data_IF_768387744181
#
_entry.id   IF_768387744181
#
_cell.length_a   1.000
_cell.length_b   1.000
_cell.length_c   1.000
_cell.angle_alpha   90.00
_cell.angle_beta   90.00
_cell.angle_gamma   90.00
#
_symmetry.space_group_name_H-M   'P 1'
#
loop_
_entity.id
_entity.type
_entity.pdbx_description
1 polymer ?
#
# COMPACT_ATOMS: atom_id res chain seq x y z
N UNK A 1 20.08 11.81 16.02
CA UNK A 1 18.80 10.98 14.92
C UNK A 1 17.66 11.33 14.57
N UNK A 2 17.19 11.28 13.24
CA UNK A 2 16.09 12.03 12.49
C UNK A 2 15.35 11.51 13.09
N UNK A 3 13.41 11.78 13.43
CA UNK A 3 12.78 11.57 14.09
C UNK A 3 11.91 11.00 13.32
N UNK A 4 12.17 10.28 11.78
CA UNK A 4 11.39 10.04 11.07
C UNK A 4 10.90 8.17 11.24
N UNK A 5 9.57 8.36 11.15
CA UNK A 5 8.91 6.77 11.94
C UNK A 5 8.37 6.45 10.48
N UNK A 6 8.29 5.06 10.60
CA UNK A 6 7.52 4.26 9.78
C UNK A 6 6.17 4.12 10.18
N UNK A 7 5.17 3.95 9.02
CA UNK A 7 3.65 3.74 9.54
C UNK A 7 3.54 2.09 8.68
N UNK A 8 3.06 1.21 9.69
CA UNK A 8 2.20 -0.09 9.22
C UNK A 8 0.87 0.05 9.29
N UNK A 9 0.17 -0.46 7.95
CA UNK A 9 -1.53 0.21 8.22
C UNK A 9 -2.13 -1.19 8.08
N UNK A 10 -2.69 -2.09 8.77
CA UNK A 10 -3.83 -3.02 8.12
C UNK A 10 -4.71 -3.34 8.33
N UNK A 11 -5.94 -3.77 8.05
CA UNK A 11 -7.60 -3.86 8.45
C UNK A 11 -7.29 -5.05 9.34
N UNK A 12 -6.76 -5.71 9.36
CA UNK A 12 -6.43 -7.18 9.89
C UNK A 12 -5.85 -7.01 11.66
N UNK A 13 -6.28 -7.08 12.68
CA UNK A 13 -5.57 -6.45 13.74
C UNK A 13 -4.45 -7.97 14.18
N UNK A 14 -5.10 -9.21 13.65
CA UNK A 14 -3.81 -10.24 13.57
C UNK A 14 -2.75 -9.87 13.00
N UNK A 15 -3.24 -9.47 11.21
CA UNK A 15 -1.51 -8.93 10.94
C UNK A 15 -0.75 -7.98 11.37
N UNK A 16 -1.59 -7.28 11.98
CA UNK A 16 -0.71 -6.26 12.72
C UNK A 16 -0.43 -6.36 14.13
N UNK A 17 -0.90 -7.54 14.52
CA UNK A 17 0.46 -8.14 15.77
C UNK A 17 1.01 -8.98 14.98
N UNK A 18 0.95 -9.59 14.42
CA UNK A 18 2.28 -10.65 14.00
C UNK A 18 3.58 -9.27 12.77
N UNK A 19 3.19 -8.49 12.49
CA UNK A 19 3.91 -7.17 12.32
C UNK A 19 4.69 -6.27 13.44
N UNK A 20 4.11 -6.28 14.30
CA UNK A 20 4.60 -5.81 15.85
C UNK A 20 5.46 -7.14 16.24
N UNK A 21 5.12 -8.69 16.18
CA UNK A 21 6.43 -9.69 16.59
C UNK A 21 6.97 -9.20 15.81
N UNK A 22 7.16 -8.77 14.14
CA UNK A 22 8.47 -9.04 13.76
C UNK A 22 9.34 -7.73 13.39
N UNK A 23 8.56 -6.58 13.67
CA UNK A 23 9.06 -5.63 13.97
C UNK A 23 10.10 -5.63 15.54
N UNK A 24 9.41 -6.30 17.03
CA UNK A 24 10.42 -6.15 17.85
C UNK A 24 11.82 -7.69 17.45
N UNK A 25 11.31 -8.45 16.76
CA UNK A 25 12.54 -9.68 16.63
C UNK A 25 13.39 -8.99 14.87
N UNK A 26 13.07 -7.67 14.81
CA UNK A 26 13.83 -6.98 13.98
C UNK A 26 14.31 -6.18 14.89
N UNK A 27 14.27 -5.56 15.48
CA UNK A 27 15.14 -4.84 16.75
C UNK A 27 14.68 -3.24 16.39
N UNK A 28 13.04 -2.72 15.55
CA UNK A 28 13.01 -1.76 14.96
C UNK A 28 11.81 -1.45 15.60
N UNK A 29 11.01 -2.18 16.79
CA UNK A 29 9.42 -2.22 17.30
C UNK A 29 9.12 -0.20 17.53
N UNK A 30 9.83 0.32 18.11
CA UNK A 30 9.96 1.51 17.93
C UNK A 30 10.27 2.82 17.36
N UNK A 31 10.65 2.40 15.96
CA UNK A 31 11.01 2.84 14.57
C UNK A 31 9.27 3.07 14.25
N UNK A 32 8.44 1.84 14.57
CA UNK A 32 7.40 2.01 13.78
C UNK A 32 6.15 2.70 14.45
N UNK A 33 5.41 3.17 13.91
CA UNK A 33 3.42 3.41 14.18
C UNK A 33 3.16 2.24 13.77
N UNK A 34 2.02 1.77 14.53
CA UNK A 34 1.26 0.38 14.25
C UNK A 34 -0.33 0.99 14.37
N UNK A 35 -1.71 0.97 12.87
CA UNK A 35 -2.26 1.35 12.74
C UNK A 35 -3.27 0.07 12.33
N UNK A 36 -4.40 0.16 12.93
CA UNK A 36 -5.38 -1.29 12.49
C UNK A 36 -5.91 -0.09 11.75
N UNK A 37 -6.26 -0.13 10.24
CA UNK A 37 -7.59 0.39 9.96
C UNK A 37 -7.62 0.19 8.18
N UNK A 38 -9.06 0.35 7.40
CA UNK A 38 -9.21 0.52 6.21
C UNK A 38 -7.97 1.46 5.18
N UNK A 39 -7.77 0.96 4.74
CA UNK A 39 -6.77 1.75 3.57
C UNK A 39 -7.29 2.11 2.69
N UNK A 40 -8.82 2.16 2.20
CA UNK A 40 -9.75 2.94 1.60
C UNK A 40 -10.19 3.78 2.14
N UNK A 41 -10.39 4.00 3.44
CA UNK A 41 -10.81 4.87 4.18
C UNK A 41 -9.82 5.88 4.28
N UNK A 42 -10.21 7.84 4.33
CA UNK A 42 -9.32 8.64 4.93
C UNK A 42 -8.96 8.77 6.21
N UNK A 43 -9.93 8.38 7.05
CA UNK A 43 -9.89 8.54 8.43
C UNK A 43 -8.86 7.19 9.39
N UNK A 44 -8.48 6.79 8.56
CA UNK A 44 -7.25 5.71 8.83
C UNK A 44 -5.91 6.05 8.93
N UNK A 45 -5.51 7.27 8.27
CA UNK A 45 -4.53 8.06 7.94
C UNK A 45 -4.58 9.12 8.46
N UNK A 46 -5.73 9.57 9.66
CA UNK A 46 -5.07 10.55 10.13
C UNK A 46 -4.30 11.20 11.39
N UNK A 47 -3.71 10.10 11.81
CA UNK A 47 -2.42 9.59 12.98
C UNK A 47 -1.21 9.65 11.96
N UNK A 48 -0.90 9.93 10.23
CA UNK A 48 0.24 9.78 9.90
C UNK A 48 1.29 10.98 9.64
N UNK A 49 0.45 11.81 9.99
CA UNK A 49 0.43 13.01 9.05
C UNK A 49 0.41 13.72 7.68
N UNK A 50 0.60 14.75 7.28
CA UNK A 50 1.10 15.22 5.68
C UNK A 50 2.55 15.30 5.10
N UNK A 51 3.00 14.69 6.00
CA UNK A 51 4.74 14.46 5.38
C UNK A 51 5.33 13.35 5.52
N UNK A 52 4.24 12.31 5.04
CA UNK A 52 4.75 10.80 4.22
C UNK A 52 5.20 10.89 2.47
N UNK A 53 6.50 10.85 2.83
CA UNK A 53 7.34 11.22 1.23
C UNK A 53 7.33 9.64 0.30
N UNK A 54 6.98 8.89 0.93
CA UNK A 54 7.29 7.47 0.73
C UNK A 54 6.17 6.33 1.02
N UNK A 55 5.66 5.67 -0.03
CA UNK A 55 4.38 4.46 0.48
C UNK A 55 5.27 3.60 -0.49
N UNK A 56 5.09 2.36 0.51
CA UNK A 56 5.50 0.98 -0.49
C UNK A 56 4.28 0.26 0.24
N UNK A 57 3.90 -0.89 -0.46
CA UNK A 57 2.80 -1.82 -0.54
C UNK A 57 3.02 -2.78 -1.38
N UNK A 58 2.05 -4.01 -1.06
CA UNK A 58 2.12 -5.33 -1.68
C UNK A 58 0.48 -5.31 -1.01
N UNK A 59 -0.57 -4.42 -2.47
CA UNK A 59 -1.69 -4.54 -2.04
C UNK A 59 -2.35 -6.02 -2.27
N UNK A 60 -3.52 -6.21 -2.03
CA UNK A 60 -4.11 -7.81 -2.27
C UNK A 60 -4.46 -7.90 -3.68
N UNK A 61 -4.13 -9.03 -4.28
CA UNK A 61 -4.43 -9.31 -6.11
C UNK A 61 -5.24 -10.25 -6.41
N UNK A 62 -6.43 -10.81 -5.24
CA UNK A 62 -7.21 -12.11 -5.34
C UNK A 62 -6.89 -12.84 -5.55
N UNK A 63 -5.70 -13.71 -5.40
CA UNK A 63 -5.53 -15.24 -5.63
C UNK A 63 -6.09 -15.50 -4.39
N UNK A 64 -5.84 -14.95 -3.36
CA UNK A 64 -7.02 -15.70 -2.33
C UNK A 64 -8.08 -15.08 -1.74
N UNK A 65 -8.89 -14.49 -2.99
CA UNK A 65 -10.13 -13.71 -2.34
C UNK A 65 -11.09 -14.36 -2.84
N UNK A 66 -12.06 -14.63 -2.34
CA UNK A 66 -13.62 -15.63 -3.02
C UNK A 66 -13.86 -14.70 -3.86
N UNK A 67 -13.65 -13.68 -4.26
CA UNK A 67 -14.60 -12.75 -5.37
C UNK A 67 -13.22 -11.72 -6.02
N UNK A 68 -12.83 -12.15 -7.10
CA UNK A 68 -11.48 -11.42 -8.14
C UNK A 68 -12.17 -10.40 -8.12
N UNK A 69 -13.40 -9.91 -8.77
CA UNK A 69 -14.56 -8.98 -9.39
C UNK A 69 -14.47 -7.51 -8.29
N UNK A 70 -13.60 -8.00 -6.84
CA UNK A 70 -13.29 -7.04 -5.96
C UNK A 70 -12.08 -6.01 -5.85
N UNK A 71 -11.20 -7.04 -6.75
CA UNK A 71 -9.99 -6.20 -7.04
C UNK A 71 -10.21 -5.15 -7.38
N UNK A 72 -10.63 -4.82 -8.18
CA UNK A 72 -10.60 -3.43 -9.00
C UNK A 72 -11.66 -2.38 -8.12
N UNK A 73 -12.35 -2.39 -7.79
CA UNK A 73 -13.06 -1.90 -6.83
C UNK A 73 -12.31 -1.08 -5.73
N UNK A 74 -11.64 -2.14 -5.14
CA UNK A 74 -10.63 -2.08 -4.29
C UNK A 74 -9.66 -1.20 -4.65
N UNK A 75 -8.99 -1.11 -5.74
CA UNK A 75 -7.45 -0.32 -6.00
C UNK A 75 -8.04 0.85 -6.48
N UNK A 76 -9.50 0.91 -7.27
CA UNK A 76 -10.24 2.19 -7.67
C UNK A 76 -10.03 3.27 -6.29
N UNK A 77 -10.79 2.66 -5.03
CA UNK A 77 -10.61 3.44 -4.01
C UNK A 77 -9.49 3.67 -2.90
N UNK A 78 -8.48 2.72 -3.53
CA UNK A 78 -7.47 3.20 -2.59
C UNK A 78 -6.73 3.66 -3.29
N UNK A 79 -6.59 4.11 -4.37
CA UNK A 79 -5.57 4.91 -5.53
C UNK A 79 -6.28 6.37 -5.14
N UNK A 80 -7.90 6.71 -5.47
CA UNK A 80 -8.45 7.90 -4.59
C UNK A 80 -7.80 8.58 -3.09
N UNK A 81 -8.02 7.39 -2.48
CA UNK A 81 -8.08 7.76 -0.94
C UNK A 81 -6.59 7.94 -0.94
N UNK A 82 -5.34 7.45 -1.14
CA UNK A 82 -3.89 7.49 -1.29
C UNK A 82 -3.78 8.78 -1.82
N UNK A 83 -4.10 9.14 -3.01
CA UNK A 83 -3.61 10.27 -3.76
C UNK A 83 -4.10 11.28 -2.95
N UNK A 84 -5.60 11.71 -2.22
CA UNK A 84 -6.14 12.50 -1.80
C UNK A 84 -5.41 12.86 -0.19
N UNK A 85 -4.76 11.90 0.33
CA UNK A 85 -4.25 12.19 1.53
C UNK A 85 -2.97 12.20 1.33
N UNK A 86 -2.26 11.89 0.55
CA UNK A 86 -0.93 11.84 0.18
C UNK A 86 -0.03 12.65 -1.11
N UNK A 87 -0.85 13.65 -1.65
CA UNK A 87 -0.56 14.14 -2.68
C UNK A 87 1.20 14.49 -3.00
N UNK A 88 1.95 14.33 -3.68
CA UNK A 88 3.16 14.74 -4.05
C UNK A 88 4.34 13.31 -3.43
N UNK A 89 3.64 12.54 -2.74
CA UNK A 89 4.14 11.34 -2.80
C UNK A 89 4.75 10.43 -3.11
N UNK A 90 5.62 9.89 -3.53
CA UNK A 90 6.18 8.70 -4.51
C UNK A 90 5.62 7.45 -3.59
N UNK A 91 4.96 6.91 -4.20
CA UNK A 91 4.31 5.34 -4.32
C UNK A 91 5.13 3.96 -5.11
N UNK A 92 5.40 3.08 -4.51
CA UNK A 92 5.94 1.81 -4.69
C UNK A 92 5.31 0.70 -4.09
N UNK A 93 4.54 -0.11 -5.85
CA UNK A 93 3.54 -1.08 -5.58
C UNK A 93 3.84 -2.31 -6.26
N UNK A 94 3.93 -3.23 -5.52
CA UNK A 94 3.96 -4.87 -6.18
C UNK A 94 2.18 -5.46 -6.32
N UNK A 95 2.26 -5.88 -7.37
CA UNK A 95 0.81 -6.53 -7.46
C UNK A 95 0.35 -7.85 -8.71
N UNK A 96 -0.16 -8.86 -8.34
CA UNK A 96 -0.37 -10.10 -9.42
C UNK A 96 -1.78 -9.42 -10.15
N UNK A 97 -2.29 -8.19 -10.19
CA UNK A 97 -3.40 -7.88 -11.02
C UNK A 97 -3.02 -6.91 -11.61
N UNK A 98 -1.85 -6.13 -12.77
CA UNK A 98 -1.47 -5.15 -13.26
C UNK A 98 -2.51 -4.60 -13.77
N UNK A 99 -3.49 -5.32 -14.74
CA UNK A 99 -4.40 -4.69 -15.45
C UNK A 99 -5.46 -3.70 -14.55
N UNK A 100 -5.64 -3.98 -13.51
CA UNK A 100 -6.92 -3.57 -12.47
C UNK A 100 -6.30 -2.56 -11.71
N UNK A 101 -4.79 -2.25 -11.75
CA UNK A 101 -3.86 -1.58 -11.10
C UNK A 101 -3.90 -0.18 -11.98
N UNK A 102 -3.51 -0.56 -12.97
CA UNK A 102 -3.23 0.63 -14.32
C UNK A 102 -4.49 1.28 -14.87
N UNK A 103 -5.33 0.45 -14.40
CA UNK A 103 -6.91 1.42 -14.83
C UNK A 103 -7.30 2.09 -13.59
N UNK A 104 -6.92 1.98 -12.43
CA UNK A 104 -7.01 2.48 -10.89
C UNK A 104 -6.16 4.04 -11.03
N UNK A 105 -4.90 3.42 -11.87
CA UNK A 105 -4.03 4.87 -11.45
C UNK A 105 -4.30 5.91 -12.71
N UNK A 106 -4.56 5.26 -13.83
CA UNK A 106 -5.12 5.90 -14.80
C UNK A 106 -6.43 7.22 -14.70
N UNK A 107 -7.21 6.09 -13.65
CA UNK A 107 -8.85 6.77 -13.93
C UNK A 107 -8.39 8.19 -12.74
N UNK A 108 -7.65 8.41 -12.03
CA UNK A 108 -6.67 9.75 -11.03
C UNK A 108 -5.58 10.32 -11.52
N UNK A 109 -5.15 9.84 -12.68
CA UNK A 109 -4.63 10.37 -13.65
C UNK A 109 -3.09 10.17 -12.83
N UNK A 110 -2.67 9.40 -12.44
CA UNK A 110 -1.34 9.01 -11.22
C UNK A 110 -0.59 8.29 -12.90
N UNK A 111 0.47 9.20 -12.88
CA UNK A 111 1.60 8.92 -14.02
C UNK A 111 2.21 7.65 -13.33
N UNK A 112 2.52 6.72 -13.92
CA UNK A 112 3.83 5.24 -14.33
C UNK A 112 5.03 5.80 -14.41
N UNK A 113 6.22 6.45 -13.30
CA UNK A 113 7.12 6.68 -13.88
C UNK A 113 7.92 5.66 -14.29
N UNK A 114 7.86 4.50 -13.87
CA UNK A 114 8.58 2.77 -14.07
C UNK A 114 7.69 1.68 -14.09
N UNK A 115 7.77 0.88 -14.43
CA UNK A 115 7.74 -0.63 -14.14
C UNK A 115 8.10 -1.59 -14.89
N UNK A 116 8.34 -2.64 -13.94
CA UNK A 116 9.01 -3.88 -14.81
C UNK A 116 8.32 -4.99 -14.29
N UNK A 117 8.41 -6.39 -14.40
CA UNK A 117 7.81 -7.87 -14.19
C UNK A 117 8.50 -8.35 -13.37
N UNK A 118 8.21 -8.88 -12.36
CA UNK A 118 9.04 -9.44 -11.32
C UNK A 118 8.28 -11.14 -11.30
N UNK A 119 8.95 -12.27 -10.73
CA UNK A 119 8.23 -13.21 -10.24
C UNK A 119 8.08 -13.05 -8.42
N UNK A 120 7.07 -13.25 -8.08
CA UNK A 120 6.93 -13.49 -6.49
C UNK A 120 6.25 -14.28 -6.44
N UNK A 121 7.10 -15.54 -5.42
CA UNK A 121 5.90 -17.03 -4.85
C UNK A 121 5.56 -17.46 -6.09
N UNK A 122 6.05 -17.54 -7.35
CA UNK A 122 5.48 -18.22 -8.26
C UNK A 122 4.41 -17.36 -8.78
N UNK A 123 4.20 -16.16 -8.99
CA UNK A 123 3.43 -15.58 -9.24
C UNK A 123 3.62 -14.61 -10.36
N UNK A 124 3.53 -14.25 -11.95
CA UNK A 124 3.90 -13.22 -12.51
C UNK A 124 3.25 -11.90 -12.04
N UNK A 125 4.26 -10.93 -11.72
CA UNK A 125 3.59 -9.90 -10.73
C UNK A 125 4.53 -8.54 -11.62
N UNK A 126 3.46 -7.61 -11.42
CA UNK A 126 4.33 -6.11 -11.56
C UNK A 126 4.72 -5.50 -10.73
N UNK A 127 5.86 -4.95 -10.26
CA UNK A 127 6.13 -3.53 -9.75
C UNK A 127 6.02 -2.35 -10.53
N UNK A 128 5.07 -1.31 -9.79
CA UNK A 128 4.82 0.14 -10.53
C UNK A 128 5.89 1.33 -9.25
N UNK A 129 6.31 1.80 -9.97
CA UNK A 129 6.98 3.27 -9.10
C UNK A 129 6.14 4.63 -9.80
N UNK A 130 5.69 5.34 -8.72
CA UNK A 130 4.26 6.46 -9.32
C UNK A 130 4.62 7.31 -8.23
N UNK A 131 4.25 8.69 -8.82
CA UNK A 131 4.14 10.14 -8.01
C UNK A 131 2.66 10.07 -8.08
N UNK A 132 2.12 10.58 -6.87
CA UNK A 132 0.59 10.86 -6.38
C UNK A 132 0.24 11.84 -6.80
#
# INVERSE_FOLDING_TARGET
VGNERAFCIDISPKHIEGAKLNALSGRVLDAVNFIIGDSTRSETFKETSHNVSYIALNPPYGMRFHNPKKIPQFYETFVKTIKEQFSGAYMALITGSPNAMEQALSKYDVKIARSFWVMHGGIRAKIYLVKL
#
